data_IF_919442232414
#
_entry.id   IF_919442232414
#
_cell.length_a   1.000
_cell.length_b   1.000
_cell.length_c   1.000
_cell.angle_alpha   90.00
_cell.angle_beta   90.00
_cell.angle_gamma   90.00
#
_symmetry.space_group_name_H-M   'P 1'
#
loop_
_entity.id
_entity.type
_entity.pdbx_description
1 polymer ?
#
# COMPACT_ATOMS: atom_id res chain seq x y z
N UNK A 1 1.26 12.22 -17.94
CA UNK A 1 1.50 10.65 -18.09
C UNK A 1 0.78 10.37 -16.63
N UNK A 2 -0.18 9.27 -16.68
CA UNK A 2 -0.82 8.46 -15.64
C UNK A 2 0.01 7.45 -15.32
N UNK A 3 0.56 7.09 -14.90
CA UNK A 3 0.91 5.62 -14.08
C UNK A 3 -0.24 4.48 -13.72
N UNK A 4 -0.35 3.32 -14.26
CA UNK A 4 -1.09 1.89 -13.52
C UNK A 4 -0.89 1.96 -12.76
N UNK A 5 -1.82 1.25 -11.84
CA UNK A 5 -1.88 0.87 -10.60
C UNK A 5 -2.42 -0.91 -10.71
N UNK A 6 -1.28 -1.79 -10.17
CA UNK A 6 -1.57 -3.13 -10.42
C UNK A 6 -1.11 -3.51 -8.81
N UNK A 7 -2.25 -4.44 -8.55
CA UNK A 7 -1.79 -5.53 -6.97
C UNK A 7 -1.18 -6.61 -7.04
N UNK A 8 -0.77 -7.23 -6.46
CA UNK A 8 -0.47 -8.74 -5.75
C UNK A 8 -1.52 -9.65 -5.32
N UNK A 9 -1.46 -10.60 -5.45
CA UNK A 9 -2.36 -11.77 -4.23
C UNK A 9 -2.57 -11.65 -2.91
N UNK A 10 -1.04 -11.15 -2.71
CA UNK A 10 -1.17 -11.09 -0.61
C UNK A 10 -1.77 -9.90 -0.68
N UNK A 11 -1.60 -8.60 -1.57
CA UNK A 11 -2.67 -7.19 -1.32
C UNK A 11 -4.00 -7.74 -1.31
N UNK A 12 -3.95 -8.14 -2.26
CA UNK A 12 -5.96 -8.44 -2.50
C UNK A 12 -6.41 -9.06 -1.62
N UNK A 13 -6.11 -9.79 -0.27
CA UNK A 13 -6.45 -10.79 0.92
C UNK A 13 -6.04 -9.62 1.88
N UNK A 14 -5.33 -9.23 1.96
CA UNK A 14 -4.73 -7.94 3.11
C UNK A 14 -6.64 -6.82 3.37
N UNK A 15 -6.21 -6.33 1.52
CA UNK A 15 -7.34 -5.24 1.25
C UNK A 15 -8.54 -6.02 1.77
N UNK A 16 -8.88 -6.70 1.77
CA UNK A 16 -10.57 -7.55 1.42
C UNK A 16 -10.53 -7.70 3.07
N UNK A 17 -9.78 -8.30 4.18
CA UNK A 17 -9.95 -8.43 5.41
C UNK A 17 -9.79 -6.93 5.74
N UNK A 18 -9.52 -6.15 5.60
CA UNK A 18 -9.22 -4.80 6.13
C UNK A 18 -10.60 -3.81 5.74
N UNK A 19 -10.88 -3.89 4.40
CA UNK A 19 -12.38 -3.57 4.20
C UNK A 19 -13.18 -3.71 5.10
N UNK A 20 -13.61 -5.68 5.06
CA UNK A 20 -14.39 -5.68 5.98
C UNK A 20 -14.68 -5.47 7.65
N UNK A 21 -13.08 -5.24 8.02
CA UNK A 21 -12.68 -4.37 9.57
C UNK A 21 -12.81 -2.96 9.77
N UNK A 22 -12.82 -2.12 8.19
CA UNK A 22 -13.28 -0.84 8.02
C UNK A 22 -13.57 -0.50 6.94
N UNK A 23 -15.26 -0.32 6.73
CA UNK A 23 -16.22 0.22 5.96
C UNK A 23 -15.47 1.40 5.29
N UNK A 24 -14.66 2.46 5.58
CA UNK A 24 -14.35 3.31 4.78
C UNK A 24 -13.15 3.60 3.78
N UNK A 25 -12.11 1.97 3.92
CA UNK A 25 -11.15 1.77 3.61
C UNK A 25 -11.26 2.26 2.06
N UNK A 26 -12.80 1.26 1.45
CA UNK A 26 -12.76 1.03 0.25
C UNK A 26 -12.83 2.62 -0.44
N UNK A 27 -13.39 4.00 0.25
CA UNK A 27 -13.23 5.25 -0.41
C UNK A 27 -11.86 5.63 -0.23
N UNK A 28 -10.75 5.19 0.90
CA UNK A 28 -9.71 6.22 1.15
C UNK A 28 -8.59 4.98 0.39
N UNK A 29 -8.87 4.23 -0.34
CA UNK A 29 -7.95 3.07 -1.46
C UNK A 29 -8.43 4.04 -2.57
N UNK A 30 -9.76 3.88 -3.26
CA UNK A 30 -10.03 4.92 -4.21
C UNK A 30 -9.33 5.77 -4.38
N UNK A 31 -9.50 6.82 -3.44
CA UNK A 31 -8.47 8.43 -3.43
C UNK A 31 -6.78 7.97 -4.11
N UNK A 32 -6.57 6.33 -3.06
CA UNK A 32 -4.85 6.12 -3.23
C UNK A 32 -4.80 5.88 -4.45
N UNK A 33 -5.34 5.18 -5.18
CA UNK A 33 -5.28 5.12 -6.62
C UNK A 33 -5.35 6.09 -7.33
N UNK A 34 -5.93 6.94 -7.68
CA UNK A 34 -5.86 8.46 -8.13
C UNK A 34 -4.39 9.13 -7.71
N UNK A 35 -4.35 8.79 -6.37
CA UNK A 35 -3.00 9.91 -6.37
C UNK A 35 -1.44 9.40 -6.79
N UNK A 36 -2.34 7.86 -6.83
CA UNK A 36 -0.71 7.36 -7.50
C UNK A 36 -0.75 7.29 -8.93
N UNK A 37 -1.72 7.43 -9.48
CA UNK A 37 -1.44 7.71 -10.89
C UNK A 37 -1.09 9.12 -11.28
N UNK A 38 -1.06 9.83 -10.34
CA UNK A 38 0.08 11.12 -10.79
C UNK A 38 0.82 11.49 -10.09
N UNK A 39 1.13 10.82 -8.71
CA UNK A 39 1.90 10.75 -7.97
C UNK A 39 2.74 9.24 -7.83
N UNK A 40 3.61 8.49 -8.26
CA UNK A 40 3.59 7.14 -7.98
C UNK A 40 4.62 7.34 -6.79
N UNK A 41 5.50 8.18 -6.45
CA UNK A 41 6.98 8.70 -5.15
C UNK A 41 6.00 8.83 -4.19
N UNK A 42 4.56 8.85 -3.82
CA UNK A 42 3.87 9.79 -3.08
C UNK A 42 4.30 8.60 -1.39
N UNK A 43 4.82 9.41 -0.76
CA UNK A 43 4.85 8.40 0.81
C UNK A 43 6.56 8.82 1.17
N UNK A 44 7.02 7.92 2.22
CA UNK A 44 8.10 7.46 2.65
C UNK A 44 8.93 6.76 2.06
N UNK A 45 9.98 6.68 1.52
CA UNK A 45 11.24 5.83 1.12
C UNK A 45 11.36 5.05 2.33
N UNK A 46 11.78 3.91 1.99
CA UNK A 46 12.00 2.35 2.14
C UNK A 46 12.95 1.61 1.99
N UNK A 47 13.68 2.37 0.82
CA UNK A 47 14.65 1.66 -0.12
C UNK A 47 14.37 0.48 -1.15
N UNK A 48 14.91 0.18 -2.14
CA UNK A 48 14.56 -0.92 -2.49
C UNK A 48 13.64 -0.26 -3.85
N UNK A 49 13.40 1.25 -4.04
CA UNK A 49 12.39 1.30 -4.46
C UNK A 49 10.93 1.43 -3.82
N UNK A 50 10.61 1.21 -3.02
CA UNK A 50 9.88 1.28 -2.05
C UNK A 50 9.21 2.13 -1.32
N UNK A 51 7.91 2.20 -0.96
CA UNK A 51 7.36 3.75 -0.51
C UNK A 51 6.25 3.28 0.47
N UNK A 52 6.06 4.12 1.67
CA UNK A 52 5.57 3.67 2.64
C UNK A 52 4.48 5.02 2.80
N UNK A 53 3.12 3.97 2.27
CA UNK A 53 1.88 5.48 2.44
C UNK A 53 1.27 5.56 3.73
N UNK A 54 0.83 6.41 3.87
CA UNK A 54 -0.14 6.38 5.35
C UNK A 54 -1.09 6.84 5.08
N UNK A 55 -2.29 5.49 5.21
CA UNK A 55 -3.94 5.95 4.81
C UNK A 55 -4.18 6.40 6.02
N UNK A 56 -5.40 7.42 6.22
CA UNK A 56 -6.02 7.70 6.90
C UNK A 56 -7.16 7.16 6.77
N UNK A 57 -7.68 5.73 8.20
CA UNK A 57 -9.26 5.15 7.65
C UNK A 57 -10.18 6.01 8.45
N UNK A 58 -10.70 7.03 7.97
CA UNK A 58 -12.43 7.42 8.95
C UNK A 58 -12.71 6.74 9.33
N UNK A 59 -13.25 5.59 9.04
CA UNK A 59 -14.33 4.66 10.01
C UNK A 59 -13.36 3.83 11.64
N UNK A 60 -11.85 4.48 11.48
CA UNK A 60 -11.20 3.74 12.73
C UNK A 60 -11.84 4.55 13.99
N UNK A 61 -12.16 5.74 13.60
CA UNK A 61 -12.65 6.94 14.84
C UNK A 61 -11.40 7.14 15.64
N UNK A 62 -10.00 6.68 15.33
CA UNK A 62 -8.85 7.20 16.48
C UNK A 62 -7.72 8.70 16.20
N UNK A 63 -8.35 9.21 14.97
CA UNK A 63 -7.99 10.23 14.17
C UNK A 63 -6.45 10.18 13.53
N UNK A 64 -5.32 10.79 13.45
CA UNK A 64 -4.48 10.95 12.61
C UNK A 64 -3.50 9.25 12.97
N UNK A 65 -3.42 8.87 14.17
CA UNK A 65 -2.51 8.42 15.06
C UNK A 65 -3.10 6.83 15.06
N UNK A 66 -4.22 6.40 14.83
CA UNK A 66 -4.58 5.46 14.32
C UNK A 66 -5.54 4.72 13.15
N UNK A 67 -5.01 5.24 12.23
CA UNK A 67 -5.16 5.30 10.25
C UNK A 67 -4.44 3.64 10.33
N UNK A 68 -4.53 2.84 9.17
CA UNK A 68 -4.07 1.90 8.25
C UNK A 68 -2.66 2.43 7.98
N UNK A 69 -1.88 1.57 7.84
CA UNK A 69 -0.37 1.88 6.68
C UNK A 69 -0.53 1.38 5.64
N UNK A 70 -0.60 1.51 4.69
CA UNK A 70 -0.27 1.10 3.00
C UNK A 70 1.28 0.97 2.91
N UNK A 71 1.49 -0.20 2.45
CA UNK A 71 2.80 -0.28 2.17
C UNK A 71 2.54 -0.52 0.83
N UNK A 72 3.03 0.56 -0.54
CA UNK A 72 2.80 0.53 -1.71
C UNK A 72 4.44 -0.01 -1.91
N UNK A 73 4.78 -0.46 -2.90
CA UNK A 73 5.98 -0.72 -3.99
C UNK A 73 6.07 0.04 -5.05
N UNK A 74 6.04 0.90 -4.83
CA UNK A 74 6.17 1.60 -6.48
C UNK A 74 7.62 1.33 -7.12
N UNK A 75 7.86 -0.36 -7.62
CA UNK A 75 8.47 -0.16 -8.82
C UNK A 75 8.49 0.40 -9.63
N UNK A 76 8.71 1.79 -10.27
CA UNK A 76 8.28 1.98 -11.74
C UNK A 76 9.08 1.41 -12.99
N UNK A 77 8.36 0.33 -12.93
CA UNK A 77 9.05 -0.32 -14.18
C UNK A 77 7.92 -0.30 -14.68
N UNK A 78 8.42 0.39 -16.03
CA UNK A 78 7.07 0.65 -17.11
C UNK A 78 5.68 1.66 -17.06
N UNK A 79 6.19 2.71 -15.78
CA UNK A 79 5.40 3.01 -15.13
C UNK A 79 3.88 2.73 -15.00
N UNK A 80 4.35 1.57 -14.38
CA UNK A 80 3.48 0.88 -13.19
C UNK A 80 3.38 1.06 -12.15
N UNK A 81 2.72 0.94 -10.96
CA UNK A 81 2.73 1.03 -9.62
C UNK A 81 2.56 -0.38 -9.05
N UNK A 82 3.11 -1.18 -8.03
CA UNK A 82 2.38 -1.94 -7.37
C UNK A 82 2.18 -1.68 -6.01
N UNK A 83 1.04 -2.58 -5.67
CA UNK A 83 0.82 -2.72 -4.22
C UNK A 83 1.51 -3.49 -4.08
N UNK A 84 1.93 -3.52 -2.50
CA UNK A 84 2.63 -5.08 -2.19
C UNK A 84 1.91 -5.51 -0.97
N UNK A 85 1.93 -4.74 0.25
CA UNK A 85 1.44 -5.04 1.63
C UNK A 85 0.34 -3.78 1.88
N UNK A 86 -0.93 -4.16 2.70
CA UNK A 86 -1.77 -3.32 3.67
C UNK A 86 -1.74 -4.08 4.43
N UNK A 87 -2.23 -3.02 5.56
CA UNK A 87 -1.96 -3.23 7.30
C UNK A 87 -2.30 -2.29 7.82
N UNK A 88 -2.86 -2.65 9.11
CA UNK A 88 -3.42 -2.12 9.72
C UNK A 88 -2.25 -1.42 11.13
N UNK A 89 -2.30 -0.47 11.64
CA UNK A 89 -0.86 0.31 12.41
C UNK A 89 -0.83 -0.62 13.90
N UNK A 90 -1.87 -1.35 14.30
CA UNK A 90 -2.64 -2.23 15.45
C UNK A 90 -2.22 -3.38 15.23
N UNK A 91 -1.88 -3.85 13.92
CA UNK A 91 -1.58 -5.38 14.03
C UNK A 91 -0.10 -5.28 13.58
N UNK A 92 0.53 -4.28 12.82
CA UNK A 92 1.79 -4.72 12.32
C UNK A 92 2.40 -2.94 12.29
N UNK A 93 3.40 -2.72 13.18
CA UNK A 93 4.29 -1.32 13.05
C UNK A 93 5.12 -1.02 11.41
N UNK A 94 5.99 -1.89 11.28
CA UNK A 94 6.92 -1.98 10.20
C UNK A 94 7.04 -3.22 9.37
N UNK A 95 7.06 -3.32 8.03
CA UNK A 95 7.89 -4.68 7.60
C UNK A 95 9.11 -4.36 7.46
N UNK A 96 10.06 -5.42 7.78
CA UNK A 96 11.91 -5.36 7.28
C UNK A 96 11.96 -5.68 6.29
N UNK A 97 13.27 -5.09 6.16
CA UNK A 97 13.72 -4.83 4.97
C UNK A 97 13.92 -6.72 4.36
N UNK A 98 13.89 -7.86 5.04
CA UNK A 98 13.75 -8.95 5.18
C UNK A 98 12.70 -8.91 4.45
N UNK A 99 11.50 -8.69 4.55
CA UNK A 99 10.19 -8.35 4.09
C UNK A 99 9.73 -8.15 2.86
N UNK A 100 10.77 -6.78 2.81
CA UNK A 100 10.38 -6.05 1.51
C UNK A 100 10.79 -6.52 0.61
N UNK A 101 12.30 -7.48 0.77
CA UNK A 101 12.91 -8.33 -0.12
C UNK A 101 12.07 -9.51 -0.53
N UNK A 102 11.24 -9.83 0.01
CA UNK A 102 10.16 -11.51 -0.32
C UNK A 102 9.20 -10.80 -0.57
N UNK A 103 8.52 -9.75 -0.45
CA UNK A 103 7.99 -9.17 -1.31
C UNK A 103 8.26 -9.28 -2.72
N UNK A 104 9.45 -8.16 -2.90
CA UNK A 104 9.72 -7.98 -4.07
C UNK A 104 10.32 -8.96 -5.02
N UNK A 105 10.64 -10.36 -4.52
CA UNK A 105 10.69 -11.74 -4.82
C UNK A 105 9.39 -12.57 -5.60
N UNK A 106 8.08 -11.73 -5.20
CA UNK A 106 7.13 -12.42 -5.78
C UNK A 106 6.74 -11.52 -7.23
N UNK A 107 7.48 -10.45 -7.38
CA UNK A 107 7.32 -9.92 -8.51
C UNK A 107 8.02 -10.01 -9.81
N UNK A 108 9.36 -11.10 -9.51
CA UNK A 108 10.29 -11.64 -10.35
C UNK A 108 9.78 -12.62 -11.13
N UNK A 109 8.58 -13.39 -10.96
CA UNK A 109 8.16 -14.83 -11.65
C UNK A 109 7.64 -14.43 -13.02
N UNK A 110 7.69 -12.71 -13.46
CA UNK A 110 7.14 -12.87 -14.78
C UNK A 110 8.17 -12.87 -15.73
#
# INVERSE_FOLDING_TARGET
MAFETSTIPLFDRQLRRLAKKFPSLVKEYATLLEELKDSPQTGTGIGHGCYKIRLAIASKGTGKRGGARVITYVRVINETVYLLAIYDKSEQSSLSDQQVLALLGLLTDE
#
